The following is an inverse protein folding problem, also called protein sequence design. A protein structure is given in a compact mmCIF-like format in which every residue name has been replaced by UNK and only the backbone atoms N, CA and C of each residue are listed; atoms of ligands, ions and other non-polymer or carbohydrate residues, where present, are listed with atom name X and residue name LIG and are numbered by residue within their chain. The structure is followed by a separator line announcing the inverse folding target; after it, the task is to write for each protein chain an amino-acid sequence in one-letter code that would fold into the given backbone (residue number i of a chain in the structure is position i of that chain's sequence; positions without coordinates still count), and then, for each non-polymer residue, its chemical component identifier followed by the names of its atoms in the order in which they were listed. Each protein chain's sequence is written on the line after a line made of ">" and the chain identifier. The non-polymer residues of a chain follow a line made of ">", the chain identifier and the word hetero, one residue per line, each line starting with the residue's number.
data_IF_527869419276
#
_entry.id   IF_527869419276
#
_cell.length_a   1.000
_cell.length_b   1.000
_cell.length_c   1.000
_cell.angle_alpha   90.00
_cell.angle_beta   90.00
_cell.angle_gamma   90.00
#
_symmetry.space_group_name_H-M   'P 1'
#
loop_
_entity.id
_entity.type
_entity.pdbx_description
1 polymer ?
#
# COMPACT_ATOMS: atom_id res chain seq x y z
N UNK A 1 73.66 -30.68 7.55
CA UNK A 1 72.60 -31.26 7.03
C UNK A 1 71.25 -30.31 7.50
N UNK A 2 70.92 -28.62 7.10
CA UNK A 2 70.15 -27.56 7.87
C UNK A 2 69.10 -27.18 6.10
N UNK A 3 68.84 -27.68 5.50
CA UNK A 3 67.91 -27.17 3.79
C UNK A 3 66.36 -27.39 3.59
N UNK A 4 66.20 -28.11 4.25
CA UNK A 4 64.83 -28.87 3.86
C UNK A 4 63.30 -28.09 4.57
N UNK A 5 63.72 -27.23 6.16
CA UNK A 5 62.44 -26.73 6.55
C UNK A 5 61.70 -25.33 5.66
N UNK A 6 62.39 -24.76 5.48
CA UNK A 6 61.70 -23.21 4.57
C UNK A 6 61.04 -23.59 2.86
N UNK A 7 60.93 -25.07 2.49
CA UNK A 7 60.00 -25.31 1.72
C UNK A 7 58.53 -25.47 1.98
N UNK A 8 58.79 -26.47 3.37
CA UNK A 8 57.00 -26.34 3.91
C UNK A 8 56.29 -25.44 3.80
N UNK A 9 57.10 -24.05 4.42
CA UNK A 9 56.38 -23.02 5.30
C UNK A 9 55.42 -22.05 3.99
N UNK A 10 56.10 -21.70 3.37
CA UNK A 10 55.38 -20.80 1.63
C UNK A 10 54.61 -21.90 1.06
N UNK A 11 54.81 -23.37 1.42
CA UNK A 11 53.50 -23.59 0.53
C UNK A 11 52.11 -23.89 1.55
N UNK A 12 52.26 -23.85 2.47
CA UNK A 12 51.33 -24.04 4.08
C UNK A 12 50.74 -21.94 3.38
N UNK A 13 51.41 -21.15 3.53
CA UNK A 13 51.22 -19.57 3.09
C UNK A 13 50.22 -19.45 2.31
N UNK A 14 50.98 -20.11 0.92
CA UNK A 14 50.03 -19.61 0.15
C UNK A 14 48.68 -20.61 -0.41
N UNK A 15 48.43 -22.23 0.49
CA UNK A 15 47.66 -22.77 0.19
C UNK A 15 46.48 -22.43 1.21
N UNK A 16 47.02 -21.88 2.59
CA UNK A 16 46.16 -20.82 3.38
C UNK A 16 45.40 -19.53 2.87
N UNK A 17 46.54 -18.67 1.88
CA UNK A 17 45.66 -17.59 1.54
C UNK A 17 44.79 -18.19 -0.12
N UNK A 18 45.08 -18.83 -0.26
CA UNK A 18 44.16 -19.46 -1.53
C UNK A 18 42.63 -20.13 -0.67
N UNK A 19 42.61 -20.60 0.76
CA UNK A 19 41.54 -20.76 1.09
C UNK A 19 40.99 -19.55 1.84
N UNK A 20 41.69 -18.80 2.31
CA UNK A 20 40.96 -17.48 2.76
C UNK A 20 40.08 -16.56 1.50
N UNK A 21 40.85 -16.49 0.26
CA UNK A 21 40.37 -15.85 -1.08
C UNK A 21 39.03 -16.68 -1.59
N UNK A 22 39.05 -17.60 -1.32
CA UNK A 22 37.59 -19.21 -1.24
C UNK A 22 36.42 -18.63 -0.32
N UNK A 23 36.81 -18.45 0.62
CA UNK A 23 36.02 -18.31 2.10
C UNK A 23 35.48 -16.55 1.70
N UNK A 24 36.44 -15.52 1.42
CA UNK A 24 36.13 -14.23 1.26
C UNK A 24 35.24 -13.93 0.39
N UNK A 25 35.55 -14.79 -0.80
CA UNK A 25 34.61 -14.95 -2.03
C UNK A 25 32.91 -15.33 -1.82
N UNK A 26 32.80 -16.48 -1.01
CA UNK A 26 31.48 -16.98 -0.91
C UNK A 26 30.81 -15.95 0.14
N UNK A 27 32.00 -15.30 0.99
CA UNK A 27 31.23 -14.63 1.71
C UNK A 27 30.41 -13.50 1.11
N UNK A 28 31.01 -12.55 0.30
CA UNK A 28 30.72 -11.70 -0.58
C UNK A 28 29.57 -12.26 -1.36
N UNK A 29 29.49 -13.00 -2.07
CA UNK A 29 28.08 -13.78 -2.45
C UNK A 29 26.84 -13.94 -1.85
N UNK A 30 27.36 -14.64 -0.38
CA UNK A 30 26.23 -14.89 0.50
C UNK A 30 25.44 -12.88 0.91
N UNK A 31 26.60 -11.60 1.09
CA UNK A 31 26.03 -10.52 1.57
C UNK A 31 25.25 -10.25 0.56
N UNK A 32 25.69 -10.37 -1.05
CA UNK A 32 24.78 -9.72 -2.30
C UNK A 32 23.34 -10.38 -2.24
N UNK A 33 23.27 -11.70 -2.08
CA UNK A 33 21.69 -12.08 -1.61
C UNK A 33 21.06 -11.65 -0.98
N UNK A 34 21.98 -11.86 0.87
CA UNK A 34 21.12 -10.91 1.55
C UNK A 34 20.54 -9.05 1.63
N UNK A 35 21.66 -8.94 0.91
CA UNK A 35 21.16 -7.50 0.35
C UNK A 35 19.97 -7.38 -0.66
N UNK A 36 20.05 -7.84 -1.64
CA UNK A 36 18.75 -8.20 -2.37
C UNK A 36 17.72 -8.18 -1.74
N UNK A 37 17.37 -9.77 -1.24
CA UNK A 37 16.36 -9.73 0.19
C UNK A 37 15.67 -8.29 0.68
N UNK A 38 16.66 -7.92 1.35
CA UNK A 38 16.57 -6.99 2.62
C UNK A 38 15.99 -5.50 1.72
N UNK A 39 16.60 -5.23 0.32
CA UNK A 39 16.06 -4.18 -0.22
C UNK A 39 14.54 -4.60 -1.07
N UNK A 40 14.29 -5.55 -1.56
CA UNK A 40 13.05 -5.89 -2.10
C UNK A 40 11.99 -5.79 -0.91
N UNK A 41 12.37 -6.60 0.39
CA UNK A 41 11.59 -6.57 1.14
C UNK A 41 11.07 -4.93 2.10
N UNK A 42 12.04 -4.24 2.07
CA UNK A 42 11.35 -2.47 2.36
C UNK A 42 10.86 -1.73 1.42
N UNK A 43 11.11 -2.05 0.05
CA UNK A 43 10.45 -1.52 -0.73
C UNK A 43 8.90 -2.18 -0.63
N UNK A 44 8.63 -3.15 -0.57
CA UNK A 44 7.34 -3.89 -0.31
C UNK A 44 6.78 -3.47 0.81
N UNK A 45 7.31 -3.30 1.99
CA UNK A 45 6.62 -2.88 3.17
C UNK A 45 6.51 -1.01 2.96
N UNK A 46 7.39 -0.56 2.11
CA UNK A 46 7.18 0.83 2.30
C UNK A 46 5.81 1.34 1.12
N UNK A 47 5.51 0.87 0.37
CA UNK A 47 4.24 0.59 -0.30
C UNK A 47 3.10 0.13 0.02
N UNK A 48 3.06 -1.21 0.92
CA UNK A 48 1.97 -1.41 1.41
C UNK A 48 2.00 -0.39 2.78
N UNK A 49 3.00 0.37 3.94
CA UNK A 49 2.54 1.57 4.62
C UNK A 49 1.63 2.36 4.08
N UNK A 50 2.63 2.96 2.77
CA UNK A 50 1.93 3.96 1.82
C UNK A 50 0.08 4.35 1.27
N UNK A 51 0.29 2.68 0.92
CA UNK A 51 -1.51 2.17 0.67
C UNK A 51 -2.10 2.33 1.82
N UNK A 52 -1.91 2.01 2.78
CA UNK A 52 -2.75 1.59 4.11
C UNK A 52 -2.78 3.30 4.52
N UNK A 53 -2.02 4.14 4.50
CA UNK A 53 -1.91 5.98 4.86
C UNK A 53 -3.07 6.69 3.85
N UNK A 54 -3.19 5.68 2.57
CA UNK A 54 -4.47 6.24 1.66
C UNK A 54 -5.26 6.31 2.06
N UNK A 55 -5.55 4.57 2.19
CA UNK A 55 -6.83 4.02 2.57
C UNK A 55 -7.19 4.62 4.05
N UNK A 56 -6.34 4.66 4.83
CA UNK A 56 -6.76 5.62 6.14
C UNK A 56 -6.79 7.02 5.86
N UNK A 57 -6.77 7.39 5.48
CA UNK A 57 -7.05 9.27 4.84
C UNK A 57 -8.45 9.12 4.15
N UNK A 58 -8.59 8.45 3.39
CA UNK A 58 -9.94 8.52 2.44
C UNK A 58 -10.67 7.65 3.43
N UNK A 59 -10.56 6.86 4.28
CA UNK A 59 -11.71 6.03 5.22
C UNK A 59 -12.50 7.42 6.14
N UNK A 60 -11.48 7.66 6.62
CA UNK A 60 -11.31 8.83 7.69
C UNK A 60 -11.90 10.06 7.13
N UNK A 61 -11.77 10.54 6.20
CA UNK A 61 -12.30 11.48 5.03
C UNK A 61 -13.69 11.37 4.90
N UNK A 62 -13.94 10.03 4.59
CA UNK A 62 -15.60 9.66 4.27
C UNK A 62 -16.37 9.40 5.98
N UNK A 63 -15.90 8.80 6.94
CA UNK A 63 -16.41 8.78 7.95
C UNK A 63 -16.67 10.30 8.47
N UNK A 64 -16.25 11.16 8.55
CA UNK A 64 -16.50 12.46 8.90
C UNK A 64 -17.21 12.78 8.10
N UNK A 65 -17.39 13.27 6.91
CA UNK A 65 -18.54 13.81 5.86
C UNK A 65 -20.12 13.09 5.67
N UNK A 66 -19.80 11.60 5.87
CA UNK A 66 -20.68 10.93 6.06
C UNK A 66 -21.45 10.69 7.07
N UNK A 67 -20.91 11.18 8.52
CA UNK A 67 -21.51 11.58 9.90
C UNK A 67 -21.95 13.42 10.15
N UNK A 68 -21.48 14.48 9.15
CA UNK A 68 -21.99 15.68 8.78
C UNK A 68 -23.02 15.99 8.15
N UNK A 69 -23.32 14.95 7.29
CA UNK A 69 -24.21 15.18 6.47
C UNK A 69 -25.69 14.12 6.50
N UNK A 70 -26.74 14.94 6.26
CA UNK A 70 -28.25 13.80 6.00
C UNK A 70 -28.03 13.02 4.88
N UNK A 71 -27.53 13.93 3.78
CA UNK A 71 -27.70 13.45 2.18
C UNK A 71 -26.58 12.99 1.69
N UNK A 72 -26.44 12.21 0.61
CA UNK A 72 -25.70 12.04 -0.57
C UNK A 72 -25.90 11.89 -1.73
N UNK A 73 -25.67 12.09 -2.74
CA UNK A 73 -25.96 11.79 -4.55
C UNK A 73 -24.48 11.17 -4.90
N UNK A 74 -25.02 10.60 -5.87
CA UNK A 74 -23.59 9.49 -6.32
C UNK A 74 -23.89 8.97 -7.58
N UNK A 75 -22.71 9.91 -8.83
CA UNK A 75 -23.08 9.74 -9.99
C UNK A 75 -21.86 8.67 -10.29
N UNK A 76 -22.95 7.10 -10.23
CA UNK A 76 -21.72 5.98 -10.83
C UNK A 76 -21.27 5.73 -12.17
N UNK A 77 -21.75 6.45 -13.04
CA UNK A 77 -21.14 7.41 -14.07
C UNK A 77 -19.36 7.63 -14.17
N UNK A 78 -19.60 8.72 -13.38
CA UNK A 78 -18.45 9.63 -13.07
C UNK A 78 -18.04 9.34 -11.97
N UNK A 79 -18.41 7.92 -11.34
CA UNK A 79 -17.79 7.62 -9.74
C UNK A 79 -17.84 8.80 -9.36
N UNK A 80 -18.57 9.59 -8.63
CA UNK A 80 -18.41 10.91 -8.05
C UNK A 80 -19.25 10.92 -6.76
N UNK A 81 -18.93 11.52 -5.73
CA UNK A 81 -19.74 11.09 -4.62
C UNK A 81 -20.17 12.76 -3.87
N UNK A 82 -20.91 13.16 -3.61
CA UNK A 82 -21.47 14.76 -2.89
C UNK A 82 -22.20 14.42 -1.92
N UNK A 83 -21.47 15.11 -0.72
CA UNK A 83 -21.76 15.06 0.32
C UNK A 83 -22.85 16.45 0.51
N UNK A 84 -23.99 16.25 1.16
CA UNK A 84 -24.39 17.85 0.63
C UNK A 84 -24.49 18.33 -0.12
N UNK A 85 -24.05 19.68 0.30
CA UNK A 85 -24.59 20.83 -0.88
C UNK A 85 -22.65 20.96 -1.51
N UNK A 86 -21.67 21.15 -0.85
CA UNK A 86 -20.18 21.21 -0.74
C UNK A 86 -19.11 20.34 -0.91
N UNK A 87 -19.09 19.01 -0.36
CA UNK A 87 -18.02 18.01 -0.56
C UNK A 87 -18.04 17.31 -1.58
N UNK A 88 -17.37 17.36 -2.49
CA UNK A 88 -17.17 16.38 -3.63
C UNK A 88 -16.36 15.57 -3.55
N UNK A 89 -16.86 13.72 -3.83
CA UNK A 89 -15.46 13.10 -4.11
C UNK A 89 -15.16 12.70 -5.49
N UNK A 90 -14.03 12.95 -6.23
CA UNK A 90 -14.43 12.49 -7.72
C UNK A 90 -12.91 11.69 -7.70
N UNK A 91 -13.05 10.34 -8.41
CA UNK A 91 -11.97 9.30 -8.76
C UNK A 91 -11.74 9.70 -10.34
N UNK A 92 -10.77 10.72 -10.20
CA UNK A 92 -9.70 10.42 -12.12
C UNK A 92 -9.31 8.72 -12.14
N UNK A 93 -9.99 8.29 -12.80
CA UNK A 93 -9.44 6.92 -13.49
C UNK A 93 -8.28 6.51 -14.20
N UNK A 94 -7.32 8.30 -14.63
CA UNK A 94 -6.05 7.96 -15.07
C UNK A 94 -5.06 8.57 -14.37
N UNK A 95 -5.11 9.14 -13.52
CA UNK A 95 -4.37 9.34 -12.50
C UNK A 95 -4.09 8.66 -11.46
N UNK A 96 -5.33 7.08 -11.05
CA UNK A 96 -5.59 6.53 -10.13
C UNK A 96 -5.78 6.71 -8.59
N UNK A 97 -6.34 8.32 -8.67
CA UNK A 97 -6.21 9.48 -7.51
C UNK A 97 -7.89 9.82 -7.53
N UNK A 98 -8.26 9.64 -6.27
CA UNK A 98 -9.18 9.82 -5.51
C UNK A 98 -8.72 11.34 -4.98
N UNK A 99 -9.62 12.22 -5.26
CA UNK A 99 -10.03 14.01 -4.73
C UNK A 99 -11.28 14.08 -4.10
N UNK A 100 -10.61 14.89 -2.84
CA UNK A 100 -11.70 15.60 -1.98
C UNK A 100 -12.05 17.03 -2.48
N UNK A 101 -12.65 17.70 -3.10
CA UNK A 101 -12.78 18.93 -3.64
C UNK A 101 -11.44 19.03 -4.33
N UNK A 102 -10.35 20.09 -4.27
CA UNK A 102 -8.79 19.71 -5.00
C UNK A 102 -7.96 18.80 -4.29
N UNK A 103 -8.46 18.51 -3.02
CA UNK A 103 -7.27 18.02 -2.11
C UNK A 103 -7.27 16.72 -2.32
N UNK A 104 -5.89 15.86 -3.13
CA UNK A 104 -5.45 14.85 -3.05
C UNK A 104 -6.05 13.50 -1.70
N UNK A 105 -6.74 12.74 -1.25
CA UNK A 105 -7.31 11.72 -0.65
C UNK A 105 -6.47 10.32 -0.41
N UNK A 106 -6.47 9.79 -1.80
CA UNK A 106 -5.96 8.43 -2.13
C UNK A 106 -5.12 8.74 -3.64
N UNK A 107 -4.24 7.84 -3.45
CA UNK A 107 -3.89 7.68 -4.62
C UNK A 107 -3.45 5.43 -4.91
N UNK A 108 -2.87 5.04 -6.05
CA UNK A 108 -2.37 4.13 -6.35
C UNK A 108 -3.81 3.33 -6.50
N UNK A 109 -5.20 3.68 -6.77
CA UNK A 109 -6.53 3.33 -6.88
C UNK A 109 -6.68 2.92 -7.93
N UNK A 110 -6.89 1.28 -8.15
CA UNK A 110 -6.94 0.26 -9.16
C UNK A 110 -8.51 0.20 -9.48
N UNK A 111 -9.51 0.31 -8.77
CA UNK A 111 -10.85 0.44 -8.58
C UNK A 111 -11.43 1.00 -7.54
N UNK A 112 -12.59 1.61 -8.27
CA UNK A 112 -13.54 2.69 -6.77
C UNK A 112 -14.96 2.35 -7.72
N UNK A 113 -15.64 1.64 -6.97
CA UNK A 113 -17.16 1.51 -7.06
C UNK A 113 -17.89 2.49 -5.96
N UNK A 114 -19.21 3.19 -6.16
CA UNK A 114 -19.75 3.96 -5.22
C UNK A 114 -21.18 3.75 -5.57
N UNK A 115 -22.09 2.85 -4.87
CA UNK A 115 -23.54 3.27 -5.43
C UNK A 115 -24.50 3.74 -3.34
N UNK A 116 -25.11 4.38 -3.35
CA UNK A 116 -26.26 4.81 -2.39
C UNK A 116 -27.28 3.80 -2.52
N UNK A 117 -27.96 3.59 -1.55
CA UNK A 117 -29.06 2.88 -0.67
C UNK A 117 -29.71 3.39 0.43
N UNK A 118 -31.12 3.13 0.34
CA UNK A 118 -31.80 3.59 1.64
C UNK A 118 -32.40 2.65 2.45
N UNK A 119 -31.83 2.42 3.49
CA UNK A 119 -32.56 1.55 4.03
C UNK A 119 -33.33 1.88 5.52
N UNK A 120 -34.51 1.32 5.93
CA UNK A 120 -35.23 1.49 6.69
C UNK A 120 -35.22 0.83 8.08
N UNK A 121 -34.67 1.70 8.75
CA UNK A 121 -34.75 0.53 10.44
C UNK A 121 -35.33 1.45 11.10
N UNK A 122 -36.52 0.65 12.18
CA UNK A 122 -36.98 1.12 13.02
C UNK A 122 -38.06 2.37 12.64
N UNK A 123 -38.59 2.39 11.67
CA UNK A 123 -39.36 3.60 11.04
C UNK A 123 -38.49 4.69 10.71
N UNK A 124 -37.40 4.98 10.82
CA UNK A 124 -36.02 5.54 10.67
C UNK A 124 -35.66 5.12 9.29
N UNK A 125 -35.61 6.50 7.75
CA UNK A 125 -35.35 6.10 6.93
C UNK A 125 -33.36 6.37 7.17
N UNK A 126 -32.60 5.49 6.44
CA UNK A 126 -31.00 5.65 6.69
C UNK A 126 -30.88 5.62 5.21
N UNK A 127 -29.99 6.79 4.77
CA UNK A 127 -28.71 6.42 3.46
C UNK A 127 -27.81 5.74 4.03
N UNK A 128 -27.41 5.05 3.21
CA UNK A 128 -26.31 4.12 3.03
C UNK A 128 -25.62 4.25 2.33
N UNK A 129 -23.91 4.76 1.86
CA UNK A 129 -23.06 4.87 0.72
C UNK A 129 -22.21 3.38 0.52
N UNK A 130 -22.28 2.91 -0.13
CA UNK A 130 -21.12 1.43 -0.38
C UNK A 130 -20.33 2.15 -0.80
N UNK A 131 -19.19 1.81 -0.71
CA UNK A 131 -17.71 1.73 -1.46
C UNK A 131 -16.92 0.79 -1.29
N UNK A 132 -17.47 0.11 -2.95
CA UNK A 132 -15.91 -1.09 -2.64
C UNK A 132 -14.76 -0.08 -3.44
N UNK A 133 -13.39 -0.61 -2.84
CA UNK A 133 -12.17 0.31 -3.51
C UNK A 133 -11.12 -0.40 -3.23
N UNK A 134 -10.09 -0.90 -4.51
CA UNK A 134 -9.31 -1.50 -4.39
C UNK A 134 -8.21 -0.42 -4.76
N UNK A 135 -6.50 -0.35 -3.58
CA UNK A 135 -5.61 0.31 -3.74
C UNK A 135 -4.55 -0.79 -3.46
N UNK A 136 -3.33 -0.19 -4.29
CA UNK A 136 -2.23 -0.99 -4.74
C UNK A 136 -1.45 -1.20 -5.81
N UNK A 137 -0.44 -0.95 -6.02
CA UNK A 137 0.17 -1.45 -7.30
C UNK A 137 0.46 -3.19 -7.73
N UNK A 138 0.76 -3.87 -6.20
CA UNK A 138 0.93 -5.28 -6.79
C UNK A 138 0.01 -6.67 -6.16
N UNK A 139 -0.53 -7.10 -6.89
CA UNK A 139 -1.22 -8.34 -6.31
C UNK A 139 -0.84 -9.05 -4.78
N UNK A 140 0.56 -8.43 -4.39
CA UNK A 140 1.01 -9.21 -3.09
C UNK A 140 0.52 -8.06 -1.97
N UNK A 141 0.19 -6.50 -2.27
CA UNK A 141 -0.01 -4.98 -1.51
C UNK A 141 -1.30 -4.21 -1.93
N UNK A 142 -2.55 -5.37 -1.97
CA UNK A 142 -3.68 -4.66 -2.59
C UNK A 142 -4.38 -4.88 -1.08
N UNK A 143 -5.20 -3.54 -1.03
CA UNK A 143 -5.93 -3.25 0.10
C UNK A 143 -7.76 -3.51 -1.08
N UNK A 144 -8.13 -4.53 -0.46
CA UNK A 144 -9.24 -4.78 -1.73
C UNK A 144 -10.85 -4.82 -0.07
N UNK A 145 -11.57 -3.80 -0.11
CA UNK A 145 -12.36 -3.29 0.83
C UNK A 145 -13.46 -3.16 0.36
N UNK A 146 -14.97 -3.16 0.81
CA UNK A 146 -15.89 -3.23 0.61
C UNK A 146 -16.69 -1.86 1.72
N UNK A 147 -16.90 -1.25 2.37
CA UNK A 147 -17.49 -0.66 3.55
C UNK A 147 -18.67 0.13 3.11
N UNK A 148 -19.31 -0.19 4.62
CA UNK A 148 -21.17 0.59 3.96
C UNK A 148 -21.13 2.22 5.28
N UNK A 149 -21.02 2.93 4.72
CA UNK A 149 -21.03 3.98 5.83
C UNK A 149 -22.63 4.60 5.48
N UNK A 150 -22.83 4.46 6.80
CA UNK A 150 -24.43 5.67 7.46
C UNK A 150 -24.12 6.56 7.38
N UNK A 151 -25.55 7.33 6.78
CA UNK A 151 -25.34 8.74 6.60
C UNK A 151 -26.22 9.37 8.14
N UNK A 152 -25.99 10.73 8.78
CA UNK A 152 -26.54 11.12 9.70
C UNK A 152 -27.83 11.46 9.20
N UNK A 153 -28.62 10.67 9.98
CA UNK A 153 -30.70 10.62 9.99
C UNK A 153 -31.20 11.42 10.99
N UNK A 154 -30.18 12.33 11.52
CA UNK A 154 -31.64 13.74 12.73
C UNK A 154 -31.05 14.97 12.13
#
# INVERSE_FOLDING_TARGET
>A
MKKNCLKSEKGVTLLTLTIYMIVFTAVLGMMTVLSNLFYNNVYTLQDTVENAGDFDTLNSSLIIDAKANTSVRVDESTKTIVFGDDTTYTYNEEEETIYRGKFKVASHVKYFNVTSSTKTVDNVKKEILTIKIIIGDSTQNLINQTIDYTLKYW
#
